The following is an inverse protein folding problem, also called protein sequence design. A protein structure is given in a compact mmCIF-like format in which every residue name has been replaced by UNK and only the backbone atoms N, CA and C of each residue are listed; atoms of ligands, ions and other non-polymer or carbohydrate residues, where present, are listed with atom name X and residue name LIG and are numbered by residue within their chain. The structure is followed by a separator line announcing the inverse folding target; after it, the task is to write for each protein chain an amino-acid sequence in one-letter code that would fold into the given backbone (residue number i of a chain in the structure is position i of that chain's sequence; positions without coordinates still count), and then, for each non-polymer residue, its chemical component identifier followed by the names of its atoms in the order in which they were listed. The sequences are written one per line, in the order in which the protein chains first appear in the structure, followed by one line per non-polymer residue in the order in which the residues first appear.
data_IF_223141228524
#
_entry.id   IF_223141228524
#
_cell.length_a   1.000
_cell.length_b   1.000
_cell.length_c   1.000
_cell.angle_alpha   90.00
_cell.angle_beta   90.00
_cell.angle_gamma   90.00
#
_symmetry.space_group_name_H-M   'P 1'
#
loop_
_entity.id
_entity.type
_entity.pdbx_description
1 polymer ?
#
# COMPACT_ATOMS: atom_id res chain seq x y z
N UNK A 1 -25.35 -34.16 -16.14
CA UNK A 1 -24.80 -33.02 -14.90
C UNK A 1 -24.00 -31.64 -15.31
N UNK A 2 -24.47 -30.52 -16.12
CA UNK A 2 -23.91 -29.18 -15.87
C UNK A 2 -23.50 -28.63 -14.44
N UNK A 3 -22.42 -28.90 -14.05
CA UNK A 3 -22.19 -27.68 -12.75
C UNK A 3 -22.46 -26.01 -13.50
N UNK A 4 -23.32 -25.82 -12.62
CA UNK A 4 -23.37 -24.50 -12.90
C UNK A 4 -22.50 -23.66 -11.51
N UNK A 5 -21.30 -23.28 -12.33
CA UNK A 5 -20.10 -22.78 -11.56
C UNK A 5 -20.47 -21.91 -10.80
N UNK A 6 -21.35 -21.36 -9.84
CA UNK A 6 -21.66 -20.37 -9.09
C UNK A 6 -20.30 -19.14 -9.91
N UNK A 7 -20.56 -17.87 -10.24
CA UNK A 7 -19.44 -17.17 -10.78
C UNK A 7 -18.65 -15.96 -9.46
N UNK A 8 -19.88 -16.21 -8.05
CA UNK A 8 -19.31 -15.93 -6.83
C UNK A 8 -18.26 -17.03 -6.33
N UNK A 9 -17.64 -18.04 -6.73
CA UNK A 9 -17.06 -19.22 -6.20
C UNK A 9 -15.73 -19.29 -6.91
N UNK A 10 -15.37 -18.30 -8.45
CA UNK A 10 -14.27 -18.45 -8.93
C UNK A 10 -13.55 -16.69 -8.53
N UNK A 11 -14.77 -15.94 -8.01
CA UNK A 11 -13.95 -14.49 -7.41
C UNK A 11 -13.25 -14.56 -6.13
N UNK A 12 -14.24 -15.80 -5.25
CA UNK A 12 -13.51 -16.49 -4.11
C UNK A 12 -11.99 -17.28 -4.34
N UNK A 13 -11.90 -18.00 -5.00
CA UNK A 13 -11.01 -18.86 -4.85
C UNK A 13 -9.57 -17.94 -5.44
N UNK A 14 -9.82 -16.56 -6.48
CA UNK A 14 -8.80 -16.19 -6.94
C UNK A 14 -8.32 -14.95 -5.82
N UNK A 15 -9.67 -14.40 -4.78
CA UNK A 15 -8.91 -13.81 -3.78
C UNK A 15 -8.22 -14.61 -2.69
N UNK A 16 -8.55 -15.70 -2.54
CA UNK A 16 -8.15 -16.59 -1.35
C UNK A 16 -6.60 -16.99 -1.82
N UNK A 17 -6.42 -17.18 -3.56
CA UNK A 17 -5.29 -17.65 -3.92
C UNK A 17 -3.76 -16.13 -3.46
N UNK A 18 -4.38 -15.06 -4.26
CA UNK A 18 -3.60 -14.13 -3.94
C UNK A 18 -3.20 -13.48 -2.70
N UNK A 19 -4.24 -13.68 -1.75
CA UNK A 19 -4.22 -13.28 -0.51
C UNK A 19 -3.12 -14.95 0.02
N UNK A 20 -3.11 -15.92 0.22
CA UNK A 20 -2.53 -16.79 0.40
C UNK A 20 -0.37 -16.60 -0.34
N UNK A 21 -0.66 -16.01 -1.61
CA UNK A 21 0.38 -15.75 -2.34
C UNK A 21 1.20 -14.20 -1.74
N UNK A 22 0.76 -13.28 -1.61
CA UNK A 22 0.71 -12.34 -0.52
C UNK A 22 1.37 -12.43 0.73
N UNK A 23 1.05 -13.05 1.27
CA UNK A 23 2.19 -13.56 2.53
C UNK A 23 2.86 -15.26 2.76
N UNK A 24 2.57 -15.98 1.80
CA UNK A 24 3.68 -16.65 1.36
C UNK A 24 3.14 -17.98 0.33
N UNK A 25 3.85 -17.88 -0.63
CA UNK A 25 3.65 -18.98 -2.12
C UNK A 25 3.49 -20.27 -1.60
N UNK A 26 4.23 -20.77 -0.55
CA UNK A 26 3.65 -22.24 -0.24
C UNK A 26 2.69 -22.77 1.14
N UNK A 27 1.76 -21.93 1.22
CA UNK A 27 0.44 -21.84 2.02
C UNK A 27 -0.52 -23.04 1.09
N UNK A 28 -0.37 -24.07 1.26
CA UNK A 28 -0.73 -25.45 0.82
C UNK A 28 -1.82 -25.64 2.15
N UNK A 29 -3.15 -26.71 1.58
CA UNK A 29 -4.15 -26.72 2.88
C UNK A 29 -3.89 -27.27 4.10
N UNK A 30 -2.44 -27.30 4.68
CA UNK A 30 -2.50 -27.59 5.85
C UNK A 30 -1.87 -26.70 6.89
N UNK A 31 -1.77 -25.10 6.65
CA UNK A 31 -1.47 -24.00 7.20
C UNK A 31 -2.55 -22.98 7.80
N UNK A 32 -3.63 -23.54 8.19
CA UNK A 32 -4.04 -22.53 8.99
C UNK A 32 -3.23 -22.91 10.34
N UNK A 33 -2.63 -23.03 10.94
CA UNK A 33 -1.61 -23.49 12.32
C UNK A 33 -0.59 -21.90 11.35
N UNK A 34 0.00 -21.90 10.65
CA UNK A 34 0.80 -20.78 10.16
C UNK A 34 -0.20 -19.40 10.13
N UNK A 35 -0.99 -19.05 9.40
CA UNK A 35 -2.40 -18.33 9.58
C UNK A 35 -2.29 -17.99 10.86
N UNK A 36 -2.80 -19.15 11.81
CA UNK A 36 -2.98 -18.48 13.03
C UNK A 36 -1.62 -17.98 14.17
N UNK A 37 -0.35 -18.79 13.52
CA UNK A 37 0.71 -18.10 14.29
C UNK A 37 1.13 -16.37 14.08
N UNK A 38 0.77 -16.43 12.98
CA UNK A 38 0.55 -14.78 11.76
C UNK A 38 -0.48 -13.96 12.91
N UNK A 39 -1.37 -13.89 13.55
CA UNK A 39 -2.71 -14.04 14.31
C UNK A 39 -3.78 -13.51 13.09
N UNK A 40 -3.68 -14.42 11.62
CA UNK A 40 -4.88 -13.41 10.69
C UNK A 40 -5.96 -14.71 10.52
N UNK A 41 -5.99 -15.65 11.50
CA UNK A 41 -6.89 -16.66 11.71
C UNK A 41 -6.82 -16.74 13.30
N UNK A 42 -7.90 -16.79 13.71
CA UNK A 42 -8.51 -17.47 15.00
C UNK A 42 -8.44 -19.11 15.47
N UNK A 43 -8.22 -19.18 16.53
CA UNK A 43 -8.29 -20.94 17.03
C UNK A 43 -9.60 -21.46 16.18
N UNK A 44 -9.86 -22.98 15.40
CA UNK A 44 -11.30 -23.34 15.20
C UNK A 44 -11.72 -22.93 13.36
N UNK A 45 -10.87 -21.42 13.11
CA UNK A 45 -11.99 -20.84 12.10
C UNK A 45 -11.19 -21.01 10.96
N UNK A 46 -12.11 -21.54 9.99
CA UNK A 46 -11.47 -22.26 8.27
C UNK A 46 -10.97 -20.79 7.68
N UNK A 47 -9.43 -21.14 6.95
CA UNK A 47 -8.81 -20.03 6.23
C UNK A 47 -9.00 -19.69 5.20
N UNK A 48 -9.99 -20.72 4.47
CA UNK A 48 -10.65 -20.02 2.71
C UNK A 48 -11.97 -18.82 2.98
N UNK A 49 -11.75 -18.24 3.54
CA UNK A 49 -12.89 -17.67 4.18
C UNK A 49 -11.79 -16.21 3.97
N UNK A 50 -10.96 -15.57 3.31
CA UNK A 50 -10.46 -14.31 3.52
C UNK A 50 -11.24 -12.89 4.45
N UNK A 51 -12.17 -12.88 4.13
CA UNK A 51 -13.03 -11.88 4.37
C UNK A 51 -13.29 -11.93 6.28
N UNK A 52 -12.81 -12.88 6.99
CA UNK A 52 -12.87 -13.30 8.14
C UNK A 52 -10.89 -13.74 8.71
N UNK A 53 -10.28 -13.07 7.62
CA UNK A 53 -8.90 -12.78 7.90
C UNK A 53 -8.35 -11.52 9.03
N UNK A 54 -8.17 -11.40 10.21
CA UNK A 54 -8.08 -10.04 10.67
C UNK A 54 -7.17 -9.08 10.09
N UNK A 55 -8.11 -8.08 9.98
CA UNK A 55 -7.41 -6.80 9.60
C UNK A 55 -7.98 -6.56 8.20
N UNK A 56 -8.79 -7.47 7.60
CA UNK A 56 -9.39 -7.63 5.64
C UNK A 56 -10.69 -7.01 6.24
N UNK A 57 -11.06 -6.34 4.97
CA UNK A 57 -12.30 -6.20 5.06
C UNK A 57 -12.79 -6.66 3.65
N UNK A 58 -14.83 -6.62 3.46
CA UNK A 58 -14.64 -7.35 2.72
C UNK A 58 -16.04 -6.34 2.24
N UNK A 59 -16.56 -6.08 0.64
CA UNK A 59 -17.80 -5.95 0.45
C UNK A 59 -18.37 -6.73 -0.66
N UNK A 60 -19.73 -7.34 -0.62
CA UNK A 60 -20.41 -8.38 -1.11
C UNK A 60 -19.54 -9.79 -1.27
N UNK A 61 -18.54 -9.90 -0.03
CA UNK A 61 -17.42 -11.02 0.04
C UNK A 61 -16.31 -10.77 -0.87
N UNK A 62 -15.93 -9.82 -1.08
CA UNK A 62 -14.95 -9.51 -2.42
C UNK A 62 -14.06 -8.82 -1.17
N UNK A 63 -12.93 -9.00 -1.15
CA UNK A 63 -11.64 -8.35 -0.52
C UNK A 63 -11.40 -7.20 -0.88
N UNK A 64 -11.46 -5.73 -0.35
CA UNK A 64 -11.63 -4.34 -0.92
C UNK A 64 -10.52 -4.03 0.05
N UNK A 65 -10.03 -4.13 1.23
CA UNK A 65 -9.22 -3.39 2.02
C UNK A 65 -8.76 -4.46 3.18
N UNK A 66 -6.99 -4.27 2.81
CA UNK A 66 -6.23 -5.08 3.87
C UNK A 66 -5.39 -3.87 4.82
N UNK A 67 -5.72 -3.67 5.85
CA UNK A 67 -5.22 -3.30 7.63
C UNK A 67 -4.68 -3.81 8.27
N UNK A 68 -3.07 -3.76 7.87
CA UNK A 68 -1.98 -4.71 8.78
C UNK A 68 -1.20 -3.28 9.80
N UNK A 69 -2.10 -3.06 10.86
CA UNK A 69 -1.06 -2.21 11.45
C UNK A 69 -0.56 -2.49 12.73
N UNK A 70 0.57 -1.76 13.51
CA UNK A 70 0.97 -2.24 14.59
C UNK A 70 1.01 -1.26 15.39
N UNK A 71 -0.62 -1.08 16.69
CA UNK A 71 -0.63 -0.30 17.37
C UNK A 71 -0.69 -1.02 18.57
N UNK A 72 -0.63 -2.37 19.06
CA UNK A 72 -0.62 -2.97 20.67
C UNK A 72 0.14 -4.52 20.26
N UNK A 73 0.78 -4.91 21.39
CA UNK A 73 0.93 -6.19 21.80
C UNK A 73 0.14 -7.48 21.05
N UNK A 74 -0.75 -7.01 20.63
CA UNK A 74 -2.09 -8.35 19.97
C UNK A 74 -2.23 -8.22 18.45
N UNK A 75 -1.18 -7.35 18.10
CA UNK A 75 -1.08 -7.11 16.54
C UNK A 75 -0.74 -8.37 15.60
N UNK A 76 -1.59 -8.59 14.27
CA UNK A 76 -0.76 -9.51 13.65
C UNK A 76 0.47 -9.41 13.32
N UNK A 77 1.11 -10.76 13.48
CA UNK A 77 2.47 -10.69 13.42
C UNK A 77 3.02 -11.31 11.86
N UNK A 78 2.16 -10.69 11.09
CA UNK A 78 2.04 -10.95 9.30
C UNK A 78 3.53 -10.93 8.79
N UNK A 79 3.55 -11.45 8.58
CA UNK A 79 5.13 -11.26 7.05
C UNK A 79 4.41 -11.92 5.97
N UNK A 80 4.58 -10.36 5.07
CA UNK A 80 4.34 -10.16 3.55
C UNK A 80 5.44 -10.58 2.85
N UNK A 81 4.94 -11.80 1.95
CA UNK A 81 6.48 -12.09 1.14
C UNK A 81 6.36 -11.55 0.12
N UNK A 82 5.64 -10.88 -0.64
CA UNK A 82 5.57 -10.41 -1.84
C UNK A 82 4.13 -9.10 -2.04
N UNK A 83 4.43 -7.93 -2.33
CA UNK A 83 3.20 -7.18 -2.76
C UNK A 83 2.99 -7.48 -4.20
N UNK A 84 3.19 -8.40 -4.92
CA UNK A 84 2.96 -8.45 -6.50
C UNK A 84 1.56 -9.42 -6.60
N UNK A 85 1.14 -10.14 -5.16
CA UNK A 85 0.00 -10.82 -5.64
C UNK A 85 -1.29 -10.15 -4.82
N UNK A 86 -1.10 -8.78 -4.77
CA UNK A 86 -2.21 -8.61 -3.94
C UNK A 86 -3.68 -8.36 -4.41
N UNK A 87 -4.58 -8.65 -3.99
CA UNK A 87 -5.64 -9.20 -4.87
C UNK A 87 -6.27 -8.12 -5.54
N UNK A 88 -6.66 -7.96 -7.23
CA UNK A 88 -7.04 -6.67 -7.65
C UNK A 88 -8.42 -6.00 -7.80
N UNK A 89 -8.86 -6.31 -6.46
CA UNK A 89 -9.97 -5.38 -6.67
C UNK A 89 -9.87 -4.80 -4.71
N UNK A 90 -8.59 -5.27 -4.43
CA UNK A 90 -8.04 -4.07 -3.43
C UNK A 90 -7.98 -2.27 -3.73
N UNK A 91 -9.02 -1.71 -2.81
CA UNK A 91 -8.83 -0.32 -2.69
C UNK A 91 -8.69 0.38 -1.42
N UNK A 92 -7.78 -0.25 -0.46
CA UNK A 92 -7.21 0.30 0.27
C UNK A 92 -5.95 -0.62 1.21
N UNK A 93 -4.91 -0.17 1.11
CA UNK A 93 -3.90 -1.20 1.53
C UNK A 93 -2.80 -0.54 2.84
N UNK A 94 -3.02 -0.56 4.16
CA UNK A 94 -2.50 -0.37 5.06
C UNK A 94 -1.56 -1.48 5.69
N UNK A 95 0.08 -1.09 5.99
CA UNK A 95 0.43 -1.81 6.57
C UNK A 95 2.08 -1.28 7.49
N UNK A 96 1.42 -1.42 8.43
CA UNK A 96 2.83 -0.38 9.36
C UNK A 96 3.58 -1.71 9.90
N UNK A 97 4.62 -1.32 9.68
CA UNK A 97 5.86 -2.23 10.72
C UNK A 97 5.80 -3.76 10.18
N UNK A 98 5.31 -4.65 9.07
CA UNK A 98 5.56 -5.52 9.06
C UNK A 98 6.88 -5.63 7.85
N UNK A 99 7.33 -7.02 8.20
CA UNK A 99 8.49 -7.60 7.25
C UNK A 99 7.96 -7.80 6.03
N UNK A 100 8.11 -7.21 5.06
CA UNK A 100 7.56 -7.05 3.26
C UNK A 100 9.17 -7.81 2.51
N UNK A 101 9.09 -8.52 2.06
CA UNK A 101 9.92 -8.57 0.94
C UNK A 101 10.07 -7.23 -0.07
N UNK A 102 11.38 -7.18 -0.07
CA UNK A 102 11.97 -5.61 -0.54
C UNK A 102 11.63 -4.91 -1.47
N UNK A 103 11.14 -5.69 -2.43
CA UNK A 103 11.24 -5.27 -3.92
C UNK A 103 9.53 -4.92 -3.99
N UNK A 104 9.51 -3.37 -4.29
CA UNK A 104 8.08 -2.66 -4.96
C UNK A 104 8.27 -2.35 -6.13
N UNK A 105 7.24 -2.31 -6.96
CA UNK A 105 7.22 -2.31 -8.11
C UNK A 105 5.51 -1.66 -7.83
N UNK A 106 5.52 0.12 -8.96
CA UNK A 106 4.11 0.58 -8.79
C UNK A 106 3.46 -0.67 -9.88
N UNK A 107 3.69 -0.99 -10.96
CA UNK A 107 2.44 -1.48 -12.20
C UNK A 107 1.83 -2.84 -11.27
N UNK A 108 2.59 -3.36 -10.47
CA UNK A 108 1.82 -4.52 -9.80
C UNK A 108 1.64 -3.83 -9.14
N UNK A 109 0.60 -3.05 -8.66
CA UNK A 109 -0.44 -2.70 -7.62
C UNK A 109 -1.64 -2.84 -8.25
N UNK A 110 -3.27 -3.58 -7.36
CA UNK A 110 -3.97 -3.24 -7.74
C UNK A 110 -4.69 -1.83 -8.17
N UNK A 111 -5.47 -2.50 -9.88
CA UNK A 111 -5.81 -0.84 -10.90
C UNK A 111 -7.54 -0.78 -10.00
N UNK A 112 -7.59 -1.22 -8.63
CA UNK A 112 -8.91 -0.45 -7.74
C UNK A 112 -8.44 0.36 -6.70
N UNK A 113 -6.96 0.11 -6.64
CA UNK A 113 -6.15 0.77 -5.66
C UNK A 113 -5.77 2.51 -5.15
N UNK A 114 -7.20 3.21 -4.48
CA UNK A 114 -7.23 4.23 -4.37
C UNK A 114 -5.81 4.35 -2.92
N UNK A 115 -5.70 3.79 -2.06
CA UNK A 115 -5.18 4.14 -0.54
C UNK A 115 -4.27 3.43 -0.42
N UNK A 116 -2.84 3.29 -0.36
CA UNK A 116 -1.61 2.65 0.18
C UNK A 116 -0.99 3.89 0.97
N UNK A 117 -0.61 3.15 2.41
CA UNK A 117 -0.18 3.63 3.48
C UNK A 117 1.02 2.20 3.77
N UNK A 118 2.12 2.82 3.48
CA UNK A 118 3.12 1.67 3.89
C UNK A 118 4.47 2.16 4.60
N UNK A 119 4.23 1.55 6.05
CA UNK A 119 5.13 2.63 6.36
C UNK A 119 6.24 1.73 7.44
N UNK A 120 7.45 1.79 7.58
CA UNK A 120 8.67 1.13 8.46
C UNK A 120 8.66 -0.36 7.71
N UNK A 121 8.63 -0.92 6.80
CA UNK A 121 8.23 -1.75 6.26
C UNK A 121 9.59 -2.66 5.63
N UNK A 122 10.67 -1.85 5.69
CA UNK A 122 12.43 -1.56 4.64
C UNK A 122 11.84 -1.95 2.93
N UNK A 123 10.81 -1.33 2.68
CA UNK A 123 10.91 -1.53 1.09
C UNK A 123 11.49 -0.49 0.52
N UNK A 124 11.81 -1.32 -0.62
CA UNK A 124 12.76 -1.02 -1.57
C UNK A 124 12.75 -0.91 -3.28
N UNK A 125 13.34 -0.11 -3.96
CA UNK A 125 13.05 -0.37 -5.44
C UNK A 125 12.53 1.08 -6.07
N UNK A 126 13.18 1.02 -7.36
CA UNK A 126 12.47 2.17 -7.70
C UNK A 126 11.26 2.71 -7.92
N UNK A 127 10.49 4.09 -7.75
CA UNK A 127 8.85 4.57 -7.54
C UNK A 127 8.90 5.09 -9.21
N UNK A 128 8.58 4.24 -10.04
CA UNK A 128 7.49 4.88 -11.09
C UNK A 128 6.37 5.20 -11.63
N UNK A 129 6.28 6.56 -11.09
CA UNK A 129 4.82 7.49 -10.99
C UNK A 129 4.29 7.24 -11.97
N UNK A 130 4.51 6.72 -13.63
CA UNK A 130 3.77 6.53 -14.37
C UNK A 130 3.22 4.88 -13.99
N UNK A 131 3.60 3.92 -13.48
CA UNK A 131 2.75 2.92 -13.30
C UNK A 131 1.69 2.81 -12.00
N UNK A 132 1.69 3.93 -11.44
CA UNK A 132 0.44 3.92 -10.53
C UNK A 132 -0.96 3.53 -10.80
N UNK A 133 -1.80 2.95 -10.72
CA UNK A 133 -3.46 2.79 -10.68
C UNK A 133 -4.07 4.52 -10.81
N UNK A 134 -4.81 4.27 -12.05
CA UNK A 134 -5.25 6.14 -12.15
C UNK A 134 -6.18 6.65 -11.21
N UNK A 135 -6.26 5.59 -10.39
CA UNK A 135 -8.04 6.18 -9.66
C UNK A 135 -6.59 5.83 -7.74
N UNK A 136 -5.25 5.90 -7.81
CA UNK A 136 -4.85 6.38 -6.54
C UNK A 136 -5.24 7.96 -6.22
N UNK A 137 -5.31 7.91 -4.79
CA UNK A 137 -5.61 9.48 -4.33
C UNK A 137 -4.58 9.40 -2.86
N UNK A 138 -4.40 8.61 -2.57
CA UNK A 138 -3.05 8.67 -1.64
C UNK A 138 -1.81 7.95 -1.33
N UNK A 139 -0.98 8.10 -1.72
CA UNK A 139 0.20 7.04 -1.81
C UNK A 139 1.17 7.26 -0.71
N UNK A 140 1.38 6.97 0.20
CA UNK A 140 2.07 7.39 1.74
C UNK A 140 3.36 6.41 2.20
N UNK A 141 4.00 6.30 1.60
CA UNK A 141 5.35 4.81 1.88
C UNK A 141 6.08 5.64 2.64
N UNK A 142 6.37 6.30 3.59
CA UNK A 142 7.33 6.81 4.65
C UNK A 142 7.94 5.73 5.45
N UNK A 143 9.26 6.37 5.96
CA UNK A 143 10.14 5.44 6.59
C UNK A 143 10.19 3.66 5.79
N UNK A 144 10.91 3.97 4.82
CA UNK A 144 11.08 3.11 3.90
C UNK A 144 12.67 3.24 3.34
N UNK A 145 13.18 2.44 2.53
CA UNK A 145 14.37 2.22 2.13
C UNK A 145 14.33 2.65 0.26
N UNK A 146 13.42 3.07 -0.53
CA UNK A 146 13.07 3.97 -1.59
C UNK A 146 14.50 4.91 -1.96
N UNK A 147 15.51 4.77 -2.30
CA UNK A 147 16.56 5.50 -3.08
C UNK A 147 16.34 5.84 -4.59
N UNK A 148 17.48 6.93 -4.57
CA UNK A 148 17.57 7.50 -5.95
C UNK A 148 17.09 8.57 -6.23
N UNK A 149 16.22 8.58 -7.98
CA UNK A 149 15.93 9.86 -8.24
C UNK A 149 14.06 9.34 -8.47
N UNK A 150 13.06 10.12 -7.59
CA UNK A 150 11.83 10.11 -8.13
C UNK A 150 11.80 11.58 -9.01
N UNK A 151 10.38 10.94 -10.27
CA UNK A 151 9.70 11.71 -10.68
C UNK A 151 8.35 11.71 -10.75
N UNK A 152 8.03 13.17 -10.14
CA UNK A 152 6.38 13.52 -10.10
C UNK A 152 6.49 13.90 -11.35
N UNK A 153 6.16 13.42 -12.43
CA UNK A 153 5.57 13.95 -13.50
C UNK A 153 4.29 12.34 -14.01
N UNK A 154 3.22 12.69 -14.83
CA UNK A 154 2.63 11.56 -14.66
C UNK A 154 2.04 11.27 -13.60
N UNK A 155 1.28 12.11 -12.79
CA UNK A 155 1.02 11.49 -11.89
C UNK A 155 -0.60 11.42 -12.06
N UNK A 156 -1.27 10.25 -11.24
CA UNK A 156 -2.66 10.22 -11.57
C UNK A 156 -3.11 11.66 -11.35
N UNK A 157 -4.17 11.78 -12.28
CA UNK A 157 -5.12 13.08 -11.93
C UNK A 157 -6.01 13.03 -10.57
N UNK A 158 -6.03 12.00 -9.99
CA UNK A 158 -6.82 11.60 -8.91
C UNK A 158 -5.86 11.91 -7.32
N UNK A 159 -5.10 11.60 -7.52
CA UNK A 159 -3.97 11.30 -6.28
C UNK A 159 -3.60 13.51 -5.52
N UNK A 160 -4.12 13.22 -4.73
CA UNK A 160 -3.96 13.79 -3.19
C UNK A 160 -2.50 14.43 -2.79
N UNK A 161 -2.70 13.22 -2.36
CA UNK A 161 -1.42 12.93 -1.32
C UNK A 161 0.06 11.92 -1.77
N UNK A 162 0.77 12.26 -1.64
CA UNK A 162 1.99 11.73 -1.91
C UNK A 162 2.85 11.94 -0.44
N UNK A 163 3.14 11.14 0.38
CA UNK A 163 4.14 10.78 1.55
C UNK A 163 5.11 9.86 1.22
N UNK A 164 6.88 10.43 0.63
CA UNK A 164 7.54 9.65 0.62
C UNK A 164 8.81 10.18 1.78
N UNK A 165 9.11 10.65 2.76
CA UNK A 165 8.86 11.60 3.62
C UNK A 165 9.81 9.94 4.00
N UNK A 166 11.10 10.56 5.15
CA UNK A 166 12.31 9.60 5.09
C UNK A 166 12.26 8.29 4.79
N UNK A 167 12.73 8.66 3.40
CA UNK A 167 13.28 7.20 2.82
C UNK A 167 14.76 8.10 2.42
N UNK A 168 15.51 7.31 1.75
CA UNK A 168 16.90 7.46 1.26
C UNK A 168 16.88 8.20 -0.09
N UNK A 169 15.83 9.01 -0.62
CA UNK A 169 15.57 9.64 -1.93
C UNK A 169 16.97 10.57 -2.15
N UNK A 170 17.59 11.01 -3.10
CA UNK A 170 18.24 11.71 -3.40
C UNK A 170 18.20 13.13 -4.38
N UNK A 171 17.32 12.95 -4.91
CA UNK A 171 16.26 14.00 -6.25
C UNK A 171 15.16 13.62 -6.03
N UNK A 172 14.04 14.96 -5.86
CA UNK A 172 12.74 14.62 -6.29
C UNK A 172 12.98 15.45 -7.56
N UNK A 173 12.21 15.16 -8.98
CA UNK A 173 12.22 16.09 -10.05
C UNK A 173 10.33 16.40 -10.33
N UNK A 174 9.79 17.83 -10.04
CA UNK A 174 8.69 18.33 -10.21
C UNK A 174 8.39 18.56 -11.77
N UNK A 175 7.45 18.54 -11.94
CA UNK A 175 7.26 19.90 -13.70
C UNK A 175 5.48 20.51 -12.92
N UNK A 176 5.47 21.26 -12.58
CA UNK A 176 4.74 22.15 -11.97
C UNK A 176 3.32 22.41 -13.07
N UNK A 177 3.56 22.12 -13.90
CA UNK A 177 2.55 22.47 -14.88
C UNK A 177 1.88 20.91 -15.37
N UNK A 178 2.27 19.95 -14.88
CA UNK A 178 1.77 18.58 -15.02
C UNK A 178 1.54 18.09 -13.42
N UNK A 179 1.32 18.87 -12.34
CA UNK A 179 0.82 18.28 -10.92
C UNK A 179 -0.83 18.58 -10.99
N UNK A 180 -1.34 17.60 -10.67
CA UNK A 180 -2.45 17.54 -10.67
C UNK A 180 -3.67 18.70 -9.78
N UNK A 181 -4.44 19.23 -10.15
CA UNK A 181 -5.01 20.30 -9.68
C UNK A 181 -5.45 20.03 -8.46
N UNK A 182 -5.71 18.77 -8.06
CA UNK A 182 -6.39 18.32 -6.45
C UNK A 182 -4.88 17.64 -5.88
N UNK A 183 -3.53 18.15 -6.04
CA UNK A 183 -2.68 17.54 -5.07
C UNK A 183 -2.77 18.37 -4.40
N UNK A 184 -3.16 17.78 -2.89
CA UNK A 184 -3.32 18.65 -1.55
C UNK A 184 -1.50 18.68 -0.97
N UNK A 185 -1.11 17.59 -0.48
CA UNK A 185 0.32 17.55 -0.63
C UNK A 185 1.27 16.75 -0.98
N UNK A 186 2.53 16.98 -1.20
CA UNK A 186 3.61 16.45 -1.28
C UNK A 186 4.78 15.97 -0.29
N UNK A 187 5.42 15.74 0.24
CA UNK A 187 6.15 15.27 1.12
C UNK A 187 7.32 14.32 0.62
N UNK A 188 8.77 14.99 0.66
CA UNK A 188 9.35 13.95 0.07
C UNK A 188 10.86 14.70 0.29
N UNK A 189 11.85 13.70 1.28
CA UNK A 189 12.84 14.11 1.82
C UNK A 189 12.78 13.78 3.42
N UNK A 190 14.05 13.75 3.66
CA UNK A 190 14.21 13.08 5.14
C UNK A 190 15.08 13.92 5.95
N UNK A 191 14.67 14.13 7.49
CA UNK A 191 15.84 15.44 8.42
C UNK A 191 17.66 14.61 8.54
N UNK A 192 17.54 13.24 7.86
CA UNK A 192 18.78 12.17 8.08
C UNK A 192 19.75 12.75 6.55
N UNK A 193 19.14 12.87 5.47
CA UNK A 193 19.37 12.77 4.24
C UNK A 193 18.95 13.80 3.19
N UNK A 194 20.09 14.94 2.98
CA UNK A 194 19.81 15.89 1.81
C UNK A 194 18.78 15.30 0.79
N UNK A 195 17.51 15.24 0.16
CA UNK A 195 16.90 15.48 -0.67
C UNK A 195 17.08 16.76 -1.74
N UNK A 196 17.67 16.77 -2.71
CA UNK A 196 17.12 17.83 -3.41
C UNK A 196 16.10 17.63 -4.41
N UNK A 197 15.23 18.68 -4.12
CA UNK A 197 14.02 19.14 -5.30
C UNK A 197 14.16 19.97 -6.43
N UNK A 198 14.09 19.25 -7.92
CA UNK A 198 14.63 20.50 -8.86
C UNK A 198 13.18 20.38 -9.67
N UNK A 199 12.25 21.61 -10.09
CA UNK A 199 11.99 21.39 -10.90
C UNK A 199 11.94 21.73 -12.50
N UNK A 200 11.53 20.70 -13.16
CA UNK A 200 11.79 20.56 -14.71
C UNK A 200 11.76 21.97 -15.32
N UNK A 201 10.67 22.72 -14.77
CA UNK A 201 10.29 23.83 -15.76
C UNK A 201 10.90 25.33 -15.56
N UNK A 202 11.92 25.21 -14.50
CA UNK A 202 13.13 26.38 -14.03
C UNK A 202 12.25 27.47 -13.26
N UNK A 203 10.64 26.94 -12.76
CA UNK A 203 10.28 27.87 -11.87
C UNK A 203 10.57 27.18 -10.16
N UNK A 204 10.53 28.24 -9.42
CA UNK A 204 10.75 27.93 -7.90
C UNK A 204 9.67 26.76 -7.54
N UNK A 205 9.90 25.93 -6.67
CA UNK A 205 9.24 24.71 -6.49
C UNK A 205 8.78 25.46 -4.79
N UNK A 206 7.50 25.04 -4.78
CA UNK A 206 7.12 25.40 -3.28
C UNK A 206 7.42 24.63 -2.44
N UNK A 207 8.44 24.97 -1.54
CA UNK A 207 9.15 23.81 -0.58
C UNK A 207 8.87 23.42 0.33
N UNK A 208 7.14 24.01 0.49
CA UNK A 208 6.58 23.20 2.01
C UNK A 208 4.95 23.51 1.07
N UNK A 209 4.40 22.25 1.73
CA UNK A 209 3.04 22.00 2.34
C UNK A 209 2.81 21.23 3.44
N UNK A 210 3.25 21.98 4.51
CA UNK A 210 3.03 21.33 5.49
C UNK A 210 1.16 20.95 5.57
N UNK A 211 0.90 19.82 5.97
CA UNK A 211 -0.51 20.06 6.26
C UNK A 211 -0.95 20.56 7.86
N UNK A 212 -1.64 22.07 7.71
CA UNK A 212 -2.24 22.25 8.60
C UNK A 212 -2.31 21.40 9.72
N UNK A 213 -1.91 21.37 10.85
CA UNK A 213 -2.21 20.47 11.99
C UNK A 213 -3.39 20.19 11.96
N UNK A 214 -4.05 18.64 11.79
CA UNK A 214 -5.52 18.55 12.11
C UNK A 214 -5.45 18.29 13.58
N UNK A 215 -6.20 19.85 13.88
CA UNK A 215 -7.01 19.62 15.50
C UNK A 215 -7.50 18.45 16.07
N UNK A 216 -6.18 18.12 16.88
CA UNK A 216 -7.02 17.02 18.15
C UNK A 216 -8.03 17.25 18.70
N UNK A 217 -9.32 17.20 18.34
CA UNK A 217 -10.47 17.25 18.63
C UNK A 217 -10.03 16.39 20.23
N UNK A 218 -9.70 17.15 21.50
CA UNK A 218 -9.97 16.70 22.82
C UNK A 218 -11.49 16.53 22.70
N UNK A 219 -11.72 14.88 22.89
CA UNK A 219 -12.78 14.60 23.56
C UNK A 219 -12.83 15.20 24.89
N UNK A 220 -14.13 16.05 25.25
CA UNK A 220 -14.44 16.21 26.36
C UNK A 220 -15.24 15.06 26.79
#
# INVERSE_FOLDING_TARGET
FFYVIDPSSRFDALQTMCMKMTIGPCLNHHHTKELMRMGLVKHGKAPDNVCRWEGCLCRDGIITSIQWEHKHEKDTKVQVFTLMWLPPSLETVIMCRKSIGPTFHTRSLPRALRHMRIEYCQLSGNLDMRGLPHRTEHLLLPHNKFSGVVHLVHLPPTIRRIDLGYNPLKLGRVENSHLPKCLEECLIGSIYEETKIVALDGRRIFEYVYPQECDRKKKK
#
